data_IF_037234720414
#
_entry.id   IF_037234720414
#
_cell.length_a   1.000
_cell.length_b   1.000
_cell.length_c   1.000
_cell.angle_alpha   90.00
_cell.angle_beta   90.00
_cell.angle_gamma   90.00
#
_symmetry.space_group_name_H-M   'P 1'
#
loop_
_entity.id
_entity.type
_entity.pdbx_description
1 polymer ?
#
# COMPACT_ATOMS: atom_id res chain seq x y z
N UNK A 1 24.51 -28.91 19.60
CA UNK A 1 24.39 -27.50 19.93
C UNK A 1 23.29 -27.41 19.25
N UNK A 2 22.48 -26.49 20.04
CA UNK A 2 20.85 -25.79 19.93
C UNK A 2 20.86 -24.81 18.10
N UNK A 3 20.31 -25.66 17.22
CA UNK A 3 20.10 -24.69 15.86
C UNK A 3 19.95 -23.33 16.40
N UNK A 4 20.66 -22.07 16.41
CA UNK A 4 19.78 -20.91 16.66
C UNK A 4 19.07 -20.83 15.22
N UNK A 5 17.62 -20.70 15.63
CA UNK A 5 16.71 -21.16 14.69
C UNK A 5 16.71 -19.31 13.99
N UNK A 6 17.36 -19.16 12.55
CA UNK A 6 17.25 -18.04 12.31
C UNK A 6 15.77 -17.44 12.36
N UNK A 7 15.86 -16.21 12.94
CA UNK A 7 14.48 -15.28 12.68
C UNK A 7 13.78 -15.50 11.12
N UNK A 8 12.68 -15.91 10.89
CA UNK A 8 11.79 -15.52 9.77
C UNK A 8 11.85 -14.49 8.65
N UNK A 9 12.15 -14.64 7.75
CA UNK A 9 12.81 -13.20 7.17
C UNK A 9 11.38 -12.42 7.42
N UNK A 10 9.80 -12.52 7.29
CA UNK A 10 8.60 -11.93 7.51
C UNK A 10 8.80 -11.34 8.57
N UNK A 11 10.11 -11.81 9.97
CA UNK A 11 9.18 -11.77 11.14
C UNK A 11 10.64 -9.91 11.28
N UNK A 12 11.76 -10.51 10.49
CA UNK A 12 13.01 -9.48 10.34
C UNK A 12 12.37 -8.31 9.26
N UNK A 13 11.99 -8.11 8.36
CA UNK A 13 11.05 -6.89 7.54
C UNK A 13 10.28 -6.53 8.82
N UNK A 14 9.12 -7.13 8.98
CA UNK A 14 7.98 -6.53 10.46
C UNK A 14 9.10 -6.01 11.37
N UNK A 15 9.79 -6.31 12.32
CA UNK A 15 10.40 -6.09 13.22
C UNK A 15 11.67 -4.47 12.77
N UNK A 16 12.06 -4.27 11.87
CA UNK A 16 12.85 -3.60 10.74
C UNK A 16 12.04 -2.14 10.25
N UNK A 17 10.79 -2.26 10.16
CA UNK A 17 9.76 -1.47 9.65
C UNK A 17 8.73 -0.96 10.12
N UNK A 18 9.08 -1.31 11.89
CA UNK A 18 7.82 -0.93 12.67
C UNK A 18 7.63 0.90 12.91
N UNK A 19 8.74 1.03 13.10
CA UNK A 19 8.82 2.73 13.44
C UNK A 19 8.51 3.30 12.15
N UNK A 20 8.41 2.86 10.62
CA UNK A 20 8.22 3.37 9.37
C UNK A 20 6.72 3.30 9.24
N UNK A 21 6.15 1.73 9.63
CA UNK A 21 5.01 1.89 9.74
C UNK A 21 3.87 2.54 10.47
N UNK A 22 4.12 2.73 11.74
CA UNK A 22 3.94 3.70 12.90
C UNK A 22 3.96 5.49 12.39
N UNK A 23 4.77 5.61 12.01
CA UNK A 23 5.13 7.42 11.30
C UNK A 23 4.21 7.28 10.26
N UNK A 24 4.01 6.56 9.18
CA UNK A 24 2.90 6.00 7.71
C UNK A 24 1.26 6.28 8.80
N UNK A 25 1.12 5.45 9.26
CA UNK A 25 -0.43 5.31 10.38
C UNK A 25 -0.78 6.84 11.08
N UNK A 26 0.29 7.78 11.40
CA UNK A 26 0.18 8.89 12.59
C UNK A 26 0.88 10.29 11.62
N UNK A 27 0.49 10.13 9.99
CA UNK A 27 1.03 11.07 9.62
C UNK A 27 -0.40 12.35 9.17
N UNK A 28 -0.19 13.34 9.19
CA UNK A 28 -0.88 14.41 9.59
C UNK A 28 -1.91 14.57 9.15
N UNK A 29 -2.16 14.38 7.93
CA UNK A 29 -3.11 13.63 7.15
C UNK A 29 -3.79 12.43 7.48
N UNK A 30 -3.10 11.24 7.59
CA UNK A 30 -4.42 10.48 8.28
C UNK A 30 -5.11 10.62 9.64
N UNK A 31 -4.04 10.83 10.34
CA UNK A 31 -4.99 11.51 11.62
C UNK A 31 -6.08 12.91 11.51
N UNK A 32 -6.12 13.43 10.58
CA UNK A 32 -7.05 14.00 10.51
C UNK A 32 -8.00 13.73 9.72
N UNK A 33 -7.78 12.98 8.66
CA UNK A 33 -8.80 11.64 8.25
C UNK A 33 -9.49 10.85 8.98
N UNK A 34 -8.97 10.21 10.14
CA UNK A 34 -9.97 9.42 10.68
C UNK A 34 -10.25 10.45 12.41
N UNK A 35 -9.75 11.40 12.32
CA UNK A 35 -10.85 12.84 13.31
C UNK A 35 -12.06 13.05 12.62
N UNK A 36 -12.42 12.89 11.19
CA UNK A 36 -13.25 13.68 10.59
C UNK A 36 -12.88 15.41 10.09
N UNK A 37 -11.52 15.71 10.48
CA UNK A 37 -11.26 17.10 10.13
C UNK A 37 -10.84 16.79 8.66
N UNK A 38 -10.69 16.61 7.38
CA UNK A 38 -10.72 16.70 6.02
C UNK A 38 -11.96 17.08 5.61
N UNK A 39 -12.00 17.57 4.22
CA UNK A 39 -12.90 17.56 3.72
C UNK A 39 -13.14 16.37 2.63
N UNK A 40 -14.33 15.76 2.22
CA UNK A 40 -14.37 14.64 1.05
C UNK A 40 -14.14 14.76 -0.04
N UNK A 41 -13.78 15.89 -0.74
CA UNK A 41 -12.74 16.20 -1.55
C UNK A 41 -10.73 15.95 -1.27
N UNK A 42 -10.64 15.88 -0.36
CA UNK A 42 -9.11 15.43 0.36
C UNK A 42 -9.46 14.17 0.08
N UNK A 43 -10.35 13.12 1.09
CA UNK A 43 -10.23 11.49 0.75
C UNK A 43 -10.07 11.10 -0.85
N UNK A 44 -10.81 12.03 -1.99
CA UNK A 44 -10.90 11.68 -2.86
C UNK A 44 -9.67 12.05 -4.38
N UNK A 45 -9.08 13.07 -3.59
CA UNK A 45 -7.63 13.11 -3.86
C UNK A 45 -6.70 12.20 -3.57
N UNK A 46 -6.38 11.79 -1.98
CA UNK A 46 -6.11 10.31 -1.68
C UNK A 46 -6.30 9.53 -2.09
N UNK A 47 -7.51 8.73 -2.90
CA UNK A 47 -7.71 7.66 -3.84
C UNK A 47 -7.02 8.06 -5.27
N UNK A 48 -7.07 9.67 -5.87
CA UNK A 48 -6.60 9.78 -7.07
C UNK A 48 -5.17 9.31 -6.92
N UNK A 49 -3.83 9.64 -5.62
CA UNK A 49 -2.55 8.88 -5.69
C UNK A 49 -2.30 7.99 -5.90
N UNK A 50 -3.42 7.26 -5.15
CA UNK A 50 -3.79 5.81 -4.99
C UNK A 50 -3.51 5.17 -6.64
N UNK A 51 -4.19 5.55 -7.55
CA UNK A 51 -4.59 5.64 -8.99
C UNK A 51 -3.12 5.20 -9.91
N UNK A 52 -2.30 6.08 -9.61
CA UNK A 52 -0.99 6.35 -10.10
C UNK A 52 -0.06 5.42 -9.77
N UNK A 53 -0.30 5.28 -8.17
CA UNK A 53 0.63 4.28 -7.35
C UNK A 53 0.37 2.67 -7.57
N UNK A 54 -0.81 2.29 -7.81
CA UNK A 54 -1.38 1.07 -8.11
C UNK A 54 -1.00 0.87 -9.54
N UNK A 55 -1.36 1.61 -10.33
CA UNK A 55 -1.01 1.79 -11.95
C UNK A 55 0.45 1.17 -12.16
N UNK A 56 1.25 2.00 -11.16
CA UNK A 56 2.76 1.33 -11.47
C UNK A 56 3.08 0.02 -10.98
N UNK A 57 2.76 -0.67 -9.20
CA UNK A 57 2.66 -1.67 -9.17
C UNK A 57 2.15 -2.55 -10.17
N UNK A 58 0.75 -2.77 -10.15
CA UNK A 58 0.52 -3.34 -10.93
C UNK A 58 1.14 -3.97 -12.28
N UNK A 59 1.34 -2.91 -12.88
CA UNK A 59 2.21 -3.12 -14.00
C UNK A 59 3.67 -3.88 -14.00
N UNK A 60 3.91 -3.22 -12.91
CA UNK A 60 5.27 -4.40 -12.76
C UNK A 60 4.83 -5.72 -12.21
N UNK A 61 3.91 -5.98 -11.75
CA UNK A 61 2.93 -7.19 -11.37
C UNK A 61 3.14 -7.79 -12.48
N UNK A 62 2.75 -7.54 -13.23
CA UNK A 62 2.18 -8.31 -14.68
C UNK A 62 3.77 -8.69 -15.51
N UNK A 63 4.84 -8.72 -15.55
CA UNK A 63 6.31 -8.31 -15.58
C UNK A 63 6.72 -9.44 -15.01
N UNK A 64 6.17 -9.81 -13.21
CA UNK A 64 6.99 -10.60 -12.41
C UNK A 64 6.27 -11.78 -12.53
N UNK A 65 5.04 -12.49 -13.25
CA UNK A 65 4.08 -13.08 -13.56
C UNK A 65 5.34 -14.46 -13.20
N UNK A 66 5.84 -14.95 -13.99
CA UNK A 66 6.84 -15.89 -14.40
C UNK A 66 8.27 -15.68 -13.41
N UNK A 67 8.49 -14.67 -13.35
CA UNK A 67 9.59 -14.95 -12.22
C UNK A 67 9.39 -15.80 -11.10
N UNK A 68 10.55 -16.74 -10.87
CA UNK A 68 10.62 -17.80 -10.21
C UNK A 68 10.48 -16.80 -8.71
N UNK A 69 10.88 -15.87 -7.73
CA UNK A 69 10.98 -15.54 -6.70
C UNK A 69 9.50 -14.43 -6.72
N UNK A 70 9.29 -13.55 -7.38
CA UNK A 70 8.52 -12.45 -7.46
C UNK A 70 6.59 -13.36 -8.19
N UNK A 71 6.96 -14.27 -9.14
CA UNK A 71 5.85 -14.41 -9.77
C UNK A 71 5.13 -14.99 -8.03
N UNK A 72 5.02 -16.55 -7.43
CA UNK A 72 4.04 -16.10 -5.91
C UNK A 72 3.89 -15.40 -5.25
N UNK A 73 4.34 -14.19 -5.22
CA UNK A 73 3.36 -13.06 -4.50
C UNK A 73 2.46 -11.97 -5.55
N UNK A 74 2.21 -12.66 -6.87
CA UNK A 74 1.18 -11.96 -7.90
C UNK A 74 0.02 -12.42 -7.77
N UNK A 75 -0.74 -11.87 -7.57
CA UNK A 75 -2.49 -12.27 -6.65
C UNK A 75 -3.34 -11.62 -7.38
N UNK A 76 -4.44 -11.73 -9.02
CA UNK A 76 -5.16 -10.73 -8.96
C UNK A 76 -6.11 -10.77 -8.33
N UNK A 77 -6.38 -11.17 -7.33
CA UNK A 77 -7.74 -10.87 -6.13
C UNK A 77 -7.40 -9.23 -5.17
N UNK A 78 -5.55 -9.29 -5.15
CA UNK A 78 -5.43 -7.89 -4.74
C UNK A 78 -5.49 -6.81 -5.14
N UNK A 79 -5.06 -7.06 -7.19
CA UNK A 79 -5.55 -5.82 -7.99
C UNK A 79 -6.32 -4.57 -7.27
N UNK A 80 -6.09 -3.63 -7.65
CA UNK A 80 -7.10 -2.60 -6.83
C UNK A 80 -7.08 -1.67 -7.94
N UNK A 81 -6.80 -1.59 -9.00
CA UNK A 81 -7.08 -0.57 -10.41
C UNK A 81 -8.66 -0.47 -10.85
N UNK A 82 -9.39 -1.44 -10.98
CA UNK A 82 -10.93 -1.67 -10.97
C UNK A 82 -11.24 -0.63 -9.88
N UNK A 83 -11.05 -1.05 -8.94
CA UNK A 83 -11.42 -0.57 -7.41
C UNK A 83 -11.27 0.70 -7.59
N UNK A 84 -10.67 1.40 -7.71
CA UNK A 84 -9.71 2.69 -7.38
C UNK A 84 -10.57 3.56 -8.88
N UNK A 85 -10.88 2.91 -9.82
CA UNK A 85 -11.99 3.52 -11.10
C UNK A 85 -13.45 3.93 -10.70
N UNK A 86 -13.53 2.45 -9.83
CA UNK A 86 -14.87 2.61 -9.31
C UNK A 86 -15.03 3.83 -8.36
N UNK A 87 -14.07 4.08 -7.48
CA UNK A 87 -14.21 4.94 -6.16
C UNK A 87 -14.42 6.39 -7.26
N UNK A 88 -13.29 6.42 -8.19
CA UNK A 88 -13.07 8.07 -8.87
C UNK A 88 -14.35 8.35 -9.54
N UNK A 89 -14.61 7.20 -10.18
CA UNK A 89 -15.79 7.58 -10.59
C UNK A 89 -16.93 7.82 -9.53
N UNK A 90 -17.12 7.63 -8.64
CA UNK A 90 -18.29 7.57 -7.58
C UNK A 90 -18.02 9.66 -7.28
N UNK A 91 -16.83 9.73 -6.92
CA UNK A 91 -16.43 11.21 -6.50
C UNK A 91 -16.32 12.27 -7.40
N UNK A 92 -16.54 11.47 -8.87
CA UNK A 92 -16.88 12.60 -9.80
C UNK A 92 -15.08 13.20 -10.84
N UNK A 93 -14.39 12.31 -10.37
CA UNK A 93 -13.02 12.32 -10.74
C UNK A 93 -13.08 12.06 -12.08
N UNK A 94 -12.27 12.93 -12.69
CA UNK A 94 -12.23 12.91 -14.27
C UNK A 94 -10.73 12.24 -14.70
N UNK A 95 -9.84 13.67 -14.30
CA UNK A 95 -8.30 13.75 -14.75
C UNK A 95 -7.98 13.60 -13.61
N UNK A 96 -7.52 12.36 -12.88
CA UNK A 96 -6.68 12.81 -11.94
C UNK A 96 -5.20 13.33 -12.23
N UNK A 97 -4.38 13.88 -11.23
CA UNK A 97 -3.14 14.27 -11.23
C UNK A 97 -2.46 14.04 -10.31
N UNK A 98 -1.40 13.12 -10.48
CA UNK A 98 0.14 12.73 -9.68
C UNK A 98 0.87 14.21 -8.78
N UNK A 99 0.85 13.89 -7.44
CA UNK A 99 1.38 14.96 -6.57
C UNK A 99 2.72 14.30 -6.93
N UNK A 100 3.79 15.35 -7.18
CA UNK A 100 5.06 15.97 -7.14
C UNK A 100 5.77 14.25 -6.46
N UNK A 101 5.45 13.48 -5.17
CA UNK A 101 5.39 12.55 -4.44
C UNK A 101 5.32 11.52 -4.92
N UNK A 102 4.16 11.36 -5.24
CA UNK A 102 3.09 10.74 -5.89
C UNK A 102 3.85 9.92 -7.34
N UNK A 103 4.11 11.00 -7.78
CA UNK A 103 5.72 10.85 -9.35
C UNK A 103 6.37 9.86 -9.08
N UNK A 104 6.84 10.72 -7.72
CA UNK A 104 8.52 10.09 -7.14
C UNK A 104 8.47 8.40 -6.98
N UNK A 105 6.98 8.23 -6.32
CA UNK A 105 6.69 6.71 -5.76
C UNK A 105 6.84 6.09 -6.85
N UNK A 106 5.95 6.22 -7.96
CA UNK A 106 5.17 5.89 -9.00
C UNK A 106 6.41 5.49 -9.98
N UNK A 107 7.67 5.99 -9.94
CA UNK A 107 8.71 5.85 -10.67
C UNK A 107 9.55 5.04 -10.16
N UNK A 108 9.99 4.85 -9.10
CA UNK A 108 10.48 4.21 -8.05
C UNK A 108 10.52 2.57 -8.18
N UNK A 109 8.62 2.53 -8.48
CA UNK A 109 8.14 1.55 -8.51
C UNK A 109 8.53 0.51 -9.51
N UNK A 110 8.56 1.78 -10.68
CA UNK A 110 9.24 1.09 -11.90
C UNK A 110 10.80 0.68 -12.28
N UNK A 111 11.86 1.86 -11.22
CA UNK A 111 13.18 1.83 -11.32
C UNK A 111 13.49 0.29 -10.78
N UNK A 112 12.46 -0.63 -9.94
CA UNK A 112 12.79 -1.75 -9.51
C UNK A 112 12.15 -2.71 -10.34
N UNK A 113 11.70 -2.32 -11.32
CA UNK A 113 11.51 -3.38 -11.97
C UNK A 113 11.93 -4.73 -12.49
N UNK A 114 12.88 -4.90 -12.31
CA UNK A 114 13.64 -5.82 -12.76
C UNK A 114 14.37 -6.50 -11.64
N UNK A 115 14.06 -6.05 -10.61
CA UNK A 115 14.46 -7.10 -9.64
C UNK A 115 13.06 -7.51 -8.45
N UNK A 116 13.13 -8.42 -8.43
CA UNK A 116 12.33 -9.36 -7.45
C UNK A 116 11.95 -9.01 -6.29
N UNK A 117 13.07 -8.64 -5.37
CA UNK A 117 13.02 -8.16 -3.94
C UNK A 117 12.65 -6.59 -3.63
N UNK A 118 13.02 -6.02 -4.79
CA UNK A 118 11.84 -4.51 -4.99
C UNK A 118 10.67 -4.92 -5.24
N UNK A 119 10.29 -5.41 -6.62
CA UNK A 119 8.90 -5.65 -6.62
C UNK A 119 8.19 -6.03 -5.24
N UNK A 120 8.53 -7.26 -4.74
CA UNK A 120 7.93 -7.66 -2.86
C UNK A 120 7.92 -6.89 -2.33
N UNK A 121 9.32 -5.62 -2.35
CA UNK A 121 8.97 -4.24 -1.03
C UNK A 121 8.37 -4.07 -1.33
N UNK A 122 7.83 -3.29 -2.58
CA UNK A 122 6.39 -2.53 -2.85
C UNK A 122 5.12 -3.06 -2.71
N UNK A 123 4.89 -4.58 -3.06
CA UNK A 123 3.90 -5.29 -3.18
C UNK A 123 3.49 -5.57 -1.39
N UNK A 124 4.35 -5.90 -0.67
CA UNK A 124 4.11 -6.04 0.80
C UNK A 124 3.49 -4.55 1.51
N UNK A 125 4.78 -3.77 1.20
CA UNK A 125 4.04 -2.58 1.80
C UNK A 125 2.76 -1.92 1.82
N UNK A 126 2.19 -1.63 0.32
CA UNK A 126 0.55 -1.27 0.11
C UNK A 126 -0.29 -2.59 0.27
N UNK A 127 -0.34 -3.58 -0.17
CA UNK A 127 -0.99 -4.98 0.12
C UNK A 127 -1.68 -4.83 1.77
N UNK A 128 -0.25 -5.87 2.41
CA UNK A 128 -0.57 -5.97 3.59
C UNK A 128 -1.27 -5.16 4.52
N UNK A 129 -0.65 -3.67 4.26
CA UNK A 129 -1.21 -3.09 4.82
C UNK A 129 -2.74 -2.06 4.28
N UNK A 130 -2.71 -2.33 3.10
CA UNK A 130 -4.47 -2.32 2.91
C UNK A 130 -5.10 -3.17 3.38
N UNK A 131 -4.58 -4.19 3.39
CA UNK A 131 -5.83 -5.73 4.09
C UNK A 131 -5.66 -5.60 5.50
N UNK A 132 -5.27 -4.74 6.49
CA UNK A 132 -4.92 -4.95 7.52
C UNK A 132 -5.40 -3.53 8.25
N UNK A 133 -5.38 -2.14 7.47
CA UNK A 133 -6.05 -1.58 8.11
C UNK A 133 -7.07 -0.30 6.90
N UNK A 134 -7.34 -1.00 5.79
CA UNK A 134 -8.56 -0.77 5.21
C UNK A 134 -9.69 -0.66 5.52
N UNK A 135 -10.02 -1.52 6.41
CA UNK A 135 -11.21 -1.28 6.84
C UNK A 135 -11.78 -0.49 8.03
N UNK A 136 -10.85 -0.20 8.67
CA UNK A 136 -10.91 0.82 9.20
C UNK A 136 -11.28 2.47 8.85
N UNK A 137 -10.43 2.45 7.78
CA UNK A 137 -10.76 4.08 6.56
C UNK A 137 -12.21 3.61 6.06
N UNK A 138 -12.73 2.27 5.76
CA UNK A 138 -13.37 2.12 5.09
C UNK A 138 -15.12 2.22 5.86
N UNK A 139 -14.78 1.71 7.34
CA UNK A 139 -16.14 2.19 8.27
C UNK A 139 -15.79 3.46 8.82
N UNK A 140 -15.23 4.58 8.42
CA UNK A 140 -14.65 5.78 8.75
C UNK A 140 -15.73 6.66 7.66
N UNK A 141 -15.58 6.20 6.37
CA UNK A 141 -16.19 7.43 5.41
C UNK A 141 -17.86 7.49 5.73
N UNK A 142 -18.94 6.63 5.67
CA UNK A 142 -19.93 6.94 5.91
C UNK A 142 -20.23 7.79 7.34
N UNK A 143 -19.52 7.21 8.66
CA UNK A 143 -19.19 7.81 9.73
C UNK A 143 -19.57 9.49 9.93
N UNK A 144 -18.28 9.58 9.08
CA UNK A 144 -17.52 11.05 9.49
C UNK A 144 -17.64 12.04 8.31
N UNK A 145 -17.50 11.53 7.36
CA UNK A 145 -17.76 11.70 5.43
C UNK A 145 -19.41 12.06 4.74
N UNK A 146 -20.11 11.63 5.60
CA UNK A 146 -21.45 11.06 4.66
C UNK A 146 -21.34 10.38 3.78
N UNK A 147 -20.34 9.75 3.15
CA UNK A 147 -19.81 8.91 1.95
C UNK A 147 -20.70 7.41 2.36
N UNK A 148 -21.66 7.39 1.64
CA UNK A 148 -23.05 6.45 1.32
C UNK A 148 -22.63 5.55 -0.19
N UNK A 149 -23.10 4.49 -0.64
CA UNK A 149 -23.10 4.23 -1.82
C UNK A 149 -22.18 3.85 -2.68
N UNK A 150 -21.19 4.16 -2.44
CA UNK A 150 -19.70 3.73 -3.10
C UNK A 150 -18.10 4.82 -2.11
N UNK A 151 -17.44 4.69 -3.22
CA UNK A 151 -16.27 5.75 -2.41
C UNK A 151 -15.19 4.84 -1.45
N UNK A 152 -15.37 3.24 -1.88
CA UNK A 152 -15.11 2.60 -0.47
C UNK A 152 -14.22 1.22 -1.34
N UNK A 153 -14.75 1.53 -2.20
CA UNK A 153 -14.64 -0.27 -3.33
C UNK A 153 -12.99 -0.76 -3.44
N UNK A 154 -12.01 0.73 -3.40
CA UNK A 154 -10.41 0.14 -3.17
C UNK A 154 -10.28 -1.05 -2.03
N UNK A 155 -11.22 -0.39 -0.54
CA UNK A 155 -11.06 -1.11 0.57
C UNK A 155 -11.98 -2.83 0.34
N UNK A 156 -12.41 -3.40 -0.63
CA UNK A 156 -12.91 -4.52 -0.67
C UNK A 156 -12.02 -5.63 -1.26
N UNK A 157 -11.84 -6.39 -0.13
CA UNK A 157 -10.83 -7.38 -0.53
C UNK A 157 -12.08 -8.62 -0.36
N UNK A 158 -13.13 -9.00 -0.28
CA UNK A 158 -13.90 -10.16 -0.11
C UNK A 158 -13.49 -10.61 -1.17
N UNK A 159 -13.02 -11.02 -2.33
CA UNK A 159 -12.49 -11.93 -3.33
C UNK A 159 -11.91 -12.55 -2.71
N UNK A 160 -10.70 -11.88 -1.97
CA UNK A 160 -9.42 -12.42 -0.78
C UNK A 160 -9.79 -14.47 -0.38
N UNK A 161 -10.71 -14.00 -0.07
CA UNK A 161 -11.54 -14.85 1.06
C UNK A 161 -10.71 -14.42 2.63
N UNK A 162 -10.45 -15.39 3.50
CA UNK A 162 -9.78 -15.45 4.88
C UNK A 162 -8.84 -14.89 4.90
N UNK A 163 -8.99 -13.16 5.50
CA UNK A 163 -7.62 -12.10 5.46
C UNK A 163 -6.33 -12.52 6.24
N UNK A 164 -6.78 -13.61 7.51
CA UNK A 164 -5.88 -14.37 8.36
C UNK A 164 -5.05 -15.25 7.57
N UNK A 165 -5.57 -15.99 6.63
CA UNK A 165 -4.85 -17.32 5.88
C UNK A 165 -4.27 -16.46 4.85
N UNK A 166 -5.15 -15.23 4.14
CA UNK A 166 -3.70 -14.57 3.16
C UNK A 166 -2.47 -14.75 3.69
N UNK A 167 -2.94 -13.66 4.56
CA UNK A 167 -1.02 -12.86 5.53
C UNK A 167 -0.33 -13.96 5.65
N UNK A 168 -1.09 -15.41 6.44
CA UNK A 168 -0.06 -16.37 6.63
C UNK A 168 0.69 -16.63 5.53
N UNK A 169 -0.34 -17.36 4.27
CA UNK A 169 0.37 -17.49 3.34
C UNK A 169 1.70 -16.58 2.49
N UNK A 170 1.41 -15.44 2.63
CA UNK A 170 2.18 -13.94 2.37
C UNK A 170 3.92 -14.11 3.57
N UNK A 171 3.12 -14.25 4.23
CA UNK A 171 4.99 -14.71 5.29
C UNK A 171 5.62 -15.84 4.99
N UNK A 172 4.78 -16.94 4.60
CA UNK A 172 5.72 -18.07 4.44
C UNK A 172 6.14 -18.05 3.31
N UNK A 173 5.81 -17.04 1.51
CA UNK A 173 6.45 -17.09 0.81
C UNK A 173 7.24 -16.36 1.04
N UNK A 174 7.45 -15.37 1.82
CA UNK A 174 8.86 -14.32 2.11
C UNK A 174 9.17 -14.92 3.24
N UNK A 175 9.48 -16.22 3.72
CA UNK A 175 10.16 -17.39 4.64
C UNK A 175 11.15 -18.08 3.30
N UNK A 176 9.83 -18.88 2.43
CA UNK A 176 10.49 -19.38 1.81
C UNK A 176 11.10 -19.30 0.36
N UNK A 177 11.61 -17.41 -0.12
CA UNK A 177 12.38 -17.33 -0.91
C UNK A 177 13.67 -17.54 -0.89
N UNK A 178 14.42 -17.35 -1.97
CA UNK A 178 15.57 -18.14 -1.90
C UNK A 178 16.51 -16.55 -1.19
N UNK A 179 16.53 -15.99 -0.49
CA UNK A 179 17.13 -14.69 -0.35
C UNK A 179 18.56 -14.90 0.76
N UNK A 180 19.44 -14.54 -0.44
CA UNK A 180 20.51 -14.92 0.66
C UNK A 180 20.94 -13.11 1.22
N UNK A 181 22.17 -13.11 2.33
CA UNK A 181 21.79 -11.76 3.69
C UNK A 181 21.94 -10.86 3.30
N UNK A 182 22.69 -10.39 1.67
CA UNK A 182 22.68 -8.75 1.07
C UNK A 182 21.26 -8.84 0.52
N UNK A 183 20.82 -9.92 0.10
CA UNK A 183 19.39 -9.70 -0.44
C UNK A 183 18.33 -8.90 0.69
N UNK A 184 18.37 -10.00 1.74
CA UNK A 184 17.60 -9.75 2.75
C UNK A 184 17.55 -8.55 2.97
N UNK A 185 18.60 -7.89 3.62
CA UNK A 185 19.10 -5.99 3.99
C UNK A 185 18.26 -5.66 2.89
N UNK A 186 19.16 -5.76 1.35
CA UNK A 186 18.08 -4.57 0.24
C UNK A 186 16.78 -4.62 0.77
N UNK A 187 16.02 -5.74 0.55
CA UNK A 187 14.63 -5.63 0.69
C UNK A 187 14.00 -5.19 1.92
N UNK A 188 14.72 -4.87 2.78
CA UNK A 188 14.78 -4.69 4.07
C UNK A 188 14.51 -2.85 3.94
N UNK A 189 15.41 -2.14 2.79
CA UNK A 189 15.94 -1.14 2.92
C UNK A 189 15.00 -0.57 1.76
N UNK A 190 14.27 -1.26 0.99
CA UNK A 190 13.33 -1.10 -0.15
C UNK A 190 11.83 -0.88 0.85
N UNK A 191 11.74 -1.70 1.65
CA UNK A 191 10.61 -1.57 2.54
C UNK A 191 10.57 -0.62 3.13
N UNK A 192 11.16 -0.16 3.64
CA UNK A 192 11.31 1.24 4.56
C UNK A 192 11.48 2.65 3.59
N UNK A 193 12.35 2.32 2.51
CA UNK A 193 11.59 3.83 1.43
C UNK A 193 10.51 3.58 1.06
N UNK A 194 9.43 2.31 0.45
CA UNK A 194 8.50 2.31 -0.01
C UNK A 194 7.42 2.99 1.48
N UNK A 195 7.84 2.78 2.37
CA UNK A 195 7.04 3.57 3.69
C UNK A 195 7.46 5.32 3.44
N UNK A 196 8.27 5.54 3.16
CA UNK A 196 8.98 6.99 3.29
C UNK A 196 8.34 8.04 2.23
N UNK A 197 8.09 6.74 1.14
CA UNK A 197 7.10 7.79 -0.12
C UNK A 197 5.97 7.21 0.20
N UNK A 198 5.57 6.31 1.04
CA UNK A 198 4.14 6.60 1.04
C UNK A 198 3.94 7.98 1.98
N UNK A 199 4.75 8.11 3.17
CA UNK A 199 4.61 9.46 3.96
C UNK A 199 4.96 11.05 3.19
N UNK A 200 5.84 10.65 2.54
CA UNK A 200 5.74 12.13 1.43
C UNK A 200 4.70 12.63 0.37
N UNK A 201 4.02 10.91 -0.24
CA UNK A 201 2.10 11.19 -0.41
C UNK A 201 1.29 12.02 0.30
N UNK A 202 1.45 11.67 1.45
CA UNK A 202 0.35 11.94 2.43
C UNK A 202 0.87 13.26 2.67
N UNK A 203 2.06 14.00 2.84
CA UNK A 203 2.94 15.18 3.14
C UNK A 203 2.12 16.04 1.96
N UNK A 204 2.22 15.83 0.89
CA UNK A 204 1.91 16.58 -0.55
C UNK A 204 0.66 16.75 -0.07
N UNK A 205 -0.30 15.64 0.42
CA UNK A 205 -1.61 15.87 0.42
C UNK A 205 -2.16 16.33 1.60
N UNK A 206 -1.10 16.66 2.61
CA UNK A 206 -1.83 17.60 3.71
C UNK A 206 -1.24 19.10 3.48
N UNK A 207 -0.38 19.37 2.61
CA UNK A 207 0.19 20.55 1.93
C UNK A 207 -1.24 21.42 1.28
N UNK A 208 -1.88 20.47 0.66
CA UNK A 208 -2.99 20.71 -0.22
C UNK A 208 -4.67 20.62 0.18
N UNK A 209 -4.37 20.41 1.95
CA UNK A 209 -5.90 19.80 2.32
C UNK A 209 -6.32 21.46 2.91
N UNK A 210 -7.76 21.71 2.67
CA UNK A 210 -8.15 22.64 3.20
C UNK A 210 -8.87 22.54 4.34
N UNK A 211 -9.11 23.34 5.49
CA UNK A 211 -9.64 23.20 6.51
C UNK A 211 -11.20 22.62 6.02
N UNK A 212 -12.11 21.61 6.87
CA UNK A 212 -13.16 21.26 6.52
C UNK A 212 -14.13 22.64 6.83
N UNK A 213 -14.68 22.37 6.08
CA UNK A 213 -15.76 23.62 6.82
C UNK A 213 -16.55 23.42 7.67
N UNK A 214 -16.68 24.35 8.84
CA UNK A 214 -17.48 24.06 10.13
C UNK A 214 -18.85 23.93 10.06
#
# INVERSE_FOLDING_TARGET
MPVSEAIPFHQTVRRSTLEAHQRANHSPFMDALFDGRLAVADYARLVEQYSFVYGALESVSDAMTDDPVAGPFVHDTLRRGSRIAEDLAFFGVTDPEPLPATTRYAARIREVADWPGGFVAHHYTRYLGDVAGGQAVAALLPRRYGVVGGGTAFYDFSALGPVPRFREHYRALLDAAPWDDTERGRVVDEVRRAYDLNIAVFHDLWDRAEPAAA
#
